data_IF_481434923104
#
_entry.id   IF_481434923104
#
_cell.length_a   1.000
_cell.length_b   1.000
_cell.length_c   1.000
_cell.angle_alpha   90.00
_cell.angle_beta   90.00
_cell.angle_gamma   90.00
#
_symmetry.space_group_name_H-M   'P 1'
#
loop_
_entity.id
_entity.type
_entity.pdbx_description
1 polymer ?
#
# COMPACT_ATOMS: atom_id res chain seq x y z
N UNK A 1 17.20 -4.91 -21.24
CA UNK A 1 17.46 -6.15 -19.85
C UNK A 1 16.76 -6.41 -19.24
N UNK A 2 17.53 -5.73 -18.20
CA UNK A 2 16.47 -5.71 -16.64
C UNK A 2 14.72 -6.15 -17.13
N UNK A 3 14.21 -5.93 -17.48
CA UNK A 3 12.56 -5.98 -17.55
C UNK A 3 12.24 -6.67 -19.04
N UNK A 4 13.11 -7.32 -19.55
CA UNK A 4 12.67 -7.68 -21.17
C UNK A 4 12.72 -6.55 -22.33
N UNK A 5 11.98 -7.28 -23.41
CA UNK A 5 11.90 -6.73 -24.76
C UNK A 5 10.37 -6.33 -24.78
N UNK A 6 9.85 -5.47 -24.82
CA UNK A 6 8.35 -5.30 -24.72
C UNK A 6 8.07 -5.67 -26.37
N UNK A 7 6.76 -6.39 -25.87
CA UNK A 7 6.14 -6.87 -27.58
C UNK A 7 5.81 -6.07 -27.99
N UNK A 8 5.30 -6.80 -29.47
CA UNK A 8 4.18 -6.16 -30.32
C UNK A 8 2.83 -5.99 -29.48
N UNK A 9 2.39 -4.75 -30.04
CA UNK A 9 0.86 -4.19 -30.02
C UNK A 9 -0.12 -4.71 -30.58
N UNK A 10 -1.12 -5.47 -29.36
CA UNK A 10 -2.37 -6.35 -30.12
C UNK A 10 -2.91 -5.49 -31.48
N UNK A 11 -3.11 -3.90 -31.38
CA UNK A 11 -3.51 -3.60 -32.14
C UNK A 11 -2.92 -2.88 -33.57
N UNK A 12 -2.15 -2.62 -32.79
CA UNK A 12 -0.54 -1.98 -34.40
C UNK A 12 0.17 -2.94 -34.42
N UNK A 13 0.06 -4.03 -34.03
CA UNK A 13 1.45 -4.67 -34.56
C UNK A 13 2.46 -4.21 -33.98
N UNK A 14 2.44 -2.97 -33.63
CA UNK A 14 3.80 -2.30 -33.87
C UNK A 14 4.36 -2.07 -32.57
N UNK A 15 5.83 -1.66 -32.38
CA UNK A 15 6.51 -1.46 -31.01
C UNK A 15 6.36 -1.01 -30.13
N UNK A 16 6.08 -1.24 -28.89
CA UNK A 16 6.01 -0.73 -27.48
C UNK A 16 6.87 -0.16 -26.73
N UNK A 17 6.79 0.77 -26.52
CA UNK A 17 7.68 1.80 -25.82
C UNK A 17 7.69 2.62 -24.51
N UNK A 18 8.33 1.85 -23.55
CA UNK A 18 8.07 2.36 -22.11
C UNK A 18 8.06 3.73 -21.94
N UNK A 19 7.26 4.25 -20.94
CA UNK A 19 7.46 6.08 -20.33
C UNK A 19 6.12 6.15 -19.48
N UNK A 20 6.87 6.81 -18.54
CA UNK A 20 6.20 7.21 -17.66
C UNK A 20 5.26 6.14 -16.59
N UNK A 21 6.23 4.58 -16.36
CA UNK A 21 5.60 4.12 -15.66
C UNK A 21 4.32 2.80 -16.86
N UNK A 22 4.55 3.58 -18.34
CA UNK A 22 3.39 2.49 -18.27
C UNK A 22 4.27 2.13 -20.28
N UNK A 23 3.59 0.98 -21.02
CA UNK A 23 4.22 0.76 -22.27
C UNK A 23 3.16 1.86 -23.19
N UNK A 24 3.51 2.13 -24.12
CA UNK A 24 2.72 2.66 -25.25
C UNK A 24 3.23 2.47 -26.49
N UNK A 25 1.48 2.38 -27.56
CA UNK A 25 2.49 2.22 -28.87
C UNK A 25 2.84 3.42 -29.55
N UNK A 26 4.10 3.62 -30.14
CA UNK A 26 4.14 4.89 -31.16
C UNK A 26 4.05 4.74 -32.31
N UNK A 27 3.31 3.48 -33.16
CA UNK A 27 3.48 3.62 -34.58
C UNK A 27 2.18 3.89 -34.75
N UNK A 28 1.97 4.71 -36.24
CA UNK A 28 1.16 4.86 -36.89
C UNK A 28 0.15 3.83 -37.23
N UNK A 29 -1.43 3.70 -36.95
CA UNK A 29 -2.44 3.18 -37.09
C UNK A 29 -2.13 2.64 -39.06
N UNK A 30 -2.74 1.67 -38.49
CA UNK A 30 -3.26 1.38 -40.71
C UNK A 30 -3.35 2.39 -41.37
N UNK A 31 -4.50 3.36 -41.23
CA UNK A 31 -4.66 4.06 -41.45
C UNK A 31 -3.76 5.48 -42.10
N UNK A 32 -2.71 5.42 -40.96
CA UNK A 32 -1.93 6.12 -41.35
C UNK A 32 -1.97 7.77 -40.78
N UNK A 33 -3.02 7.95 -40.61
CA UNK A 33 -3.77 9.52 -40.04
C UNK A 33 -3.51 9.34 -38.31
N UNK A 34 -3.63 8.98 -38.31
CA UNK A 34 -2.85 8.52 -36.47
C UNK A 34 -2.22 8.07 -35.72
N UNK A 35 -1.31 8.45 -34.60
CA UNK A 35 -0.53 7.76 -34.44
C UNK A 35 -1.33 6.38 -32.96
N UNK A 36 -1.40 4.91 -33.14
CA UNK A 36 -1.92 4.62 -32.09
C UNK A 36 -2.32 4.64 -30.83
N UNK A 37 -3.15 4.96 -29.73
CA UNK A 37 -3.11 4.94 -28.62
C UNK A 37 -3.05 3.93 -27.28
N UNK A 38 -2.50 2.74 -27.80
CA UNK A 38 -2.11 1.87 -27.02
C UNK A 38 -1.39 1.86 -25.63
N UNK A 39 -1.69 1.84 -24.52
CA UNK A 39 -1.06 1.99 -23.33
C UNK A 39 -1.83 0.92 -22.73
N UNK A 40 -0.92 -0.05 -21.61
CA UNK A 40 -0.41 -0.87 -20.81
C UNK A 40 0.63 -0.62 -19.81
N UNK A 41 0.25 -1.20 -18.59
CA UNK A 41 1.10 -1.35 -17.30
C UNK A 41 1.74 -2.41 -17.41
N UNK A 42 0.62 -3.75 -17.53
CA UNK A 42 1.46 -5.05 -17.49
C UNK A 42 1.51 -5.57 -19.15
N UNK A 43 2.27 -5.01 -20.23
CA UNK A 43 2.60 -5.60 -21.14
C UNK A 43 3.39 -6.48 -21.69
N UNK A 44 3.14 -7.20 -22.38
CA UNK A 44 3.77 -8.63 -23.01
C UNK A 44 5.01 -8.17 -22.99
N UNK A 45 6.28 -9.14 -22.47
CA UNK A 45 7.77 -8.92 -22.22
C UNK A 45 8.00 -10.53 -22.80
N UNK A 46 9.02 -9.91 -23.94
CA UNK A 46 10.29 -11.25 -24.02
C UNK A 46 11.41 -11.46 -23.65
N UNK A 47 11.68 -12.44 -23.05
CA UNK A 47 13.16 -12.55 -22.95
C UNK A 47 13.88 -11.59 -23.61
N UNK A 48 14.71 -10.70 -23.37
CA UNK A 48 15.67 -9.99 -24.03
C UNK A 48 17.34 -11.16 -23.59
N UNK A 49 17.48 -11.73 -24.81
CA UNK A 49 18.64 -12.41 -25.61
C UNK A 49 19.61 -11.40 -25.89
N UNK A 50 20.52 -11.40 -25.04
CA UNK A 50 22.16 -10.78 -25.80
C UNK A 50 23.06 -11.64 -26.78
N UNK A 51 23.55 -10.77 -27.60
CA UNK A 51 24.45 -11.06 -28.37
C UNK A 51 25.86 -11.74 -27.80
N UNK A 52 26.37 -13.05 -28.25
CA UNK A 52 27.04 -13.72 -27.61
C UNK A 52 29.09 -12.37 -28.11
N UNK A 53 28.99 -12.19 -29.10
CA UNK A 53 29.82 -11.33 -29.65
C UNK A 53 30.23 -10.15 -29.07
N UNK A 54 29.26 -9.64 -28.20
CA UNK A 54 29.63 -8.31 -27.05
C UNK A 54 30.01 -9.19 -26.15
N UNK A 55 31.74 -8.99 -25.56
CA UNK A 55 32.28 -8.92 -24.42
C UNK A 55 31.77 -9.11 -23.12
N UNK A 56 30.85 -9.34 -22.52
CA UNK A 56 29.87 -9.84 -21.49
C UNK A 56 30.02 -9.71 -20.28
N UNK A 57 31.43 -10.47 -19.97
CA UNK A 57 31.29 -10.91 -18.49
C UNK A 57 31.22 -10.31 -17.42
N UNK A 58 31.21 -8.86 -16.86
CA UNK A 58 30.93 -7.76 -16.64
C UNK A 58 29.34 -8.25 -15.89
N UNK A 59 28.39 -8.20 -17.08
CA UNK A 59 26.81 -7.67 -17.06
C UNK A 59 26.40 -8.65 -16.65
N UNK A 60 26.94 -10.33 -17.23
CA UNK A 60 26.81 -11.46 -16.90
C UNK A 60 27.03 -11.92 -15.23
N UNK A 61 28.12 -11.69 -14.97
CA UNK A 61 28.39 -11.10 -13.64
C UNK A 61 27.63 -10.34 -12.35
N UNK A 62 26.75 -9.54 -12.96
CA UNK A 62 25.56 -8.62 -12.38
C UNK A 62 24.67 -9.15 -12.07
N UNK A 63 24.35 -10.64 -11.12
CA UNK A 63 23.14 -11.09 -10.87
C UNK A 63 22.61 -10.04 -10.41
N UNK A 64 21.38 -9.31 -10.89
CA UNK A 64 20.79 -8.33 -11.11
C UNK A 64 19.55 -9.22 -9.50
N UNK A 65 19.43 -9.12 -8.62
CA UNK A 65 18.98 -9.79 -7.24
C UNK A 65 17.52 -8.55 -7.10
N UNK A 66 16.65 -9.90 -8.47
CA UNK A 66 15.40 -9.36 -9.03
C UNK A 66 14.49 -9.11 -7.32
N UNK A 67 14.94 -9.48 -6.55
CA UNK A 67 13.88 -9.57 -5.31
C UNK A 67 14.57 -9.41 -3.80
N UNK A 68 15.87 -9.23 -3.61
CA UNK A 68 16.71 -8.96 -2.32
C UNK A 68 16.31 -7.68 -2.06
N UNK A 69 15.63 -6.90 -1.22
CA UNK A 69 15.74 -5.92 -0.79
C UNK A 69 17.32 -5.68 0.02
N UNK A 70 18.13 -5.20 0.50
CA UNK A 70 19.11 -4.75 0.60
C UNK A 70 18.80 -5.35 1.90
N UNK A 71 19.49 -5.83 2.87
CA UNK A 71 19.00 -6.35 4.05
C UNK A 71 19.22 -4.68 5.24
N UNK A 72 19.96 -4.18 4.78
CA UNK A 72 19.92 -2.49 5.00
C UNK A 72 19.36 -1.83 4.92
N UNK A 73 18.25 -2.04 3.94
CA UNK A 73 17.01 -1.01 3.83
C UNK A 73 15.68 -2.30 4.74
N UNK A 74 15.81 -3.25 5.30
CA UNK A 74 14.84 -4.07 6.50
C UNK A 74 15.32 -3.54 7.54
N UNK A 75 16.12 -3.08 7.78
CA UNK A 75 16.76 -2.62 9.11
C UNK A 75 16.13 -1.37 9.59
N UNK A 76 16.24 -0.52 8.53
CA UNK A 76 15.68 0.89 8.42
C UNK A 76 14.39 0.91 8.63
N UNK A 77 13.85 0.40 8.04
CA UNK A 77 12.27 -0.26 7.96
C UNK A 77 11.71 -0.60 9.02
N UNK A 78 12.07 -1.81 9.96
CA UNK A 78 12.29 -2.12 11.44
C UNK A 78 12.12 -0.78 12.07
N UNK A 79 13.77 0.04 12.12
CA UNK A 79 13.42 0.91 13.14
C UNK A 79 12.24 1.74 12.97
N UNK A 80 11.72 1.98 11.72
CA UNK A 80 11.13 3.10 11.54
C UNK A 80 9.21 2.56 12.04
N UNK A 81 9.21 1.59 12.38
CA UNK A 81 7.90 0.89 12.33
C UNK A 81 8.06 0.81 13.41
N UNK A 82 9.04 0.06 14.66
CA UNK A 82 9.40 0.32 15.88
C UNK A 82 8.77 1.71 16.67
N UNK A 83 9.72 2.37 16.16
CA UNK A 83 8.98 4.09 16.06
C UNK A 83 8.01 4.27 16.47
N UNK A 84 7.44 3.97 14.99
CA UNK A 84 5.71 4.14 15.23
C UNK A 84 5.04 3.32 16.21
N UNK A 85 5.30 2.36 16.28
CA UNK A 85 4.70 1.08 17.48
C UNK A 85 4.45 2.19 18.87
N UNK A 86 5.79 2.39 19.02
CA UNK A 86 5.92 3.03 20.42
C UNK A 86 5.15 4.29 20.57
N UNK A 87 5.38 5.11 19.62
CA UNK A 87 4.55 6.38 20.05
C UNK A 87 3.14 5.95 20.06
N UNK A 88 2.53 5.25 19.11
CA UNK A 88 1.06 4.20 19.87
C UNK A 88 1.18 4.59 20.89
N UNK A 89 1.39 3.03 21.57
CA UNK A 89 1.68 3.09 22.83
C UNK A 89 1.68 4.09 23.91
N UNK A 90 2.39 4.99 23.86
CA UNK A 90 3.03 6.35 24.07
C UNK A 90 1.27 6.81 24.64
N UNK A 91 0.73 6.85 22.97
CA UNK A 91 -0.50 7.80 22.79
C UNK A 91 -1.93 6.88 23.86
N UNK A 92 -1.77 5.73 23.76
CA UNK A 92 -3.11 4.93 24.01
C UNK A 92 -2.51 4.80 25.52
N UNK A 93 -1.35 4.93 26.06
CA UNK A 93 -1.08 4.97 27.73
C UNK A 93 -1.95 6.24 28.29
N UNK A 94 -1.38 7.50 27.48
CA UNK A 94 -1.62 8.97 27.96
C UNK A 94 -3.23 8.97 28.10
N UNK A 95 -3.46 8.08 26.91
CA UNK A 95 -5.49 8.39 26.95
C UNK A 95 -5.99 7.67 28.00
N UNK A 96 -5.17 5.90 28.27
CA UNK A 96 -6.12 5.64 29.72
C UNK A 96 -5.21 6.26 30.87
N UNK A 97 -4.59 7.10 30.90
CA UNK A 97 -4.42 8.12 32.23
C UNK A 97 -5.57 9.42 32.34
N UNK A 98 -6.14 9.69 30.92
CA UNK A 98 -7.01 10.57 31.16
C UNK A 98 -8.20 10.18 31.22
N UNK A 99 -8.60 9.29 30.34
CA UNK A 99 -9.52 8.15 30.86
C UNK A 99 -9.95 8.17 32.49
N UNK A 100 -8.51 7.38 33.10
CA UNK A 100 -8.93 7.84 34.87
C UNK A 100 -8.58 8.66 35.42
N UNK A 101 -8.16 9.44 35.17
CA UNK A 101 -8.49 10.93 35.85
C UNK A 101 -9.94 11.53 35.81
N UNK A 102 -10.45 11.10 34.57
CA UNK A 102 -11.97 11.70 34.14
C UNK A 102 -12.91 11.00 35.19
N UNK A 103 -12.74 9.51 34.97
CA UNK A 103 -13.08 8.24 35.97
C UNK A 103 -13.55 8.74 37.07
N UNK A 104 -11.87 9.28 38.40
CA UNK A 104 -12.07 9.86 39.46
C UNK A 104 -12.69 10.61 39.79
N UNK A 105 -12.46 11.78 38.91
CA UNK A 105 -13.21 12.70 39.14
C UNK A 105 -15.07 13.02 39.01
N UNK A 106 -14.92 11.64 38.08
CA UNK A 106 -16.88 11.40 38.19
C UNK A 106 -17.16 10.35 39.64
N UNK A 107 -16.88 10.99 40.62
CA UNK A 107 -17.40 9.44 41.78
C UNK A 107 -18.70 9.57 41.40
N UNK A 108 -19.36 7.76 41.61
CA UNK A 108 -20.54 7.65 41.53
C UNK A 108 -21.61 8.68 42.66
N UNK A 109 -22.34 9.39 42.58
CA UNK A 109 -23.28 9.86 42.92
C UNK A 109 -24.20 8.32 43.65
N UNK A 110 -24.07 7.42 44.48
CA UNK A 110 -24.47 6.22 45.08
C UNK A 110 -26.18 5.62 44.59
N UNK A 111 -26.60 4.85 44.25
CA UNK A 111 -28.12 4.29 44.31
C UNK A 111 -28.55 4.29 44.96
N UNK A 112 -29.21 5.48 45.47
CA UNK A 112 -30.21 5.59 47.01
C UNK A 112 -31.69 4.66 46.50
N UNK A 113 -31.58 3.39 46.90
CA UNK A 113 -32.31 2.55 47.56
C UNK A 113 -33.36 3.09 48.27
N UNK A 114 -34.68 3.32 47.66
CA UNK A 114 -35.60 3.41 48.74
C UNK A 114 -36.84 2.67 47.47
N UNK A 115 -36.97 1.30 48.18
CA UNK A 115 -37.86 0.44 48.04
C UNK A 115 -38.89 1.04 49.75
N UNK A 116 -40.20 0.76 49.21
CA UNK A 116 -40.95 0.92 50.55
C UNK A 116 -42.12 1.90 51.00
N UNK A 117 -43.26 1.85 50.45
CA UNK A 117 -44.45 2.20 50.99
C UNK A 117 -44.80 3.56 50.85
N UNK A 118 -46.15 3.72 50.13
CA UNK A 118 -47.00 3.54 51.11
C UNK A 118 -48.38 3.55 49.51
N UNK A 119 -48.79 2.50 49.68
CA UNK A 119 -50.29 2.28 48.91
C UNK A 119 -51.03 2.62 50.16
N UNK A 120 -52.32 3.43 48.81
CA UNK A 120 -53.90 3.80 49.48
C UNK A 120 -54.60 4.95 49.83
N UNK A 121 -55.99 5.75 49.86
CA UNK A 121 -56.64 4.97 49.20
C UNK A 121 -57.17 6.17 48.37
N UNK A 122 -58.16 5.51 46.99
CA UNK A 122 -59.28 6.03 46.07
C UNK A 122 -60.19 6.77 46.62
N UNK A 123 -60.56 7.62 45.78
CA UNK A 123 -61.19 8.27 45.80
C UNK A 123 -62.63 8.06 44.68
N UNK A 124 -63.73 7.57 45.01
CA UNK A 124 -64.64 7.62 43.85
C UNK A 124 -65.63 8.25 43.46
N UNK A 125 -66.35 7.81 41.92
CA UNK A 125 -67.20 8.65 41.35
C UNK A 125 -67.24 9.91 40.77
#
# INVERSE_FOLDING_TARGET
MLHGVPGDCPKCQGRLQYSDGMYKCTTWTEDGFAKCQYSSITGERKAFKMPKDMGHDYLDNFKFVKVAIPKAMMREQEEVRESVQEREKQRLMKAEEELAEINVTRRPEEPVAEEELIGLPGVPV
#
